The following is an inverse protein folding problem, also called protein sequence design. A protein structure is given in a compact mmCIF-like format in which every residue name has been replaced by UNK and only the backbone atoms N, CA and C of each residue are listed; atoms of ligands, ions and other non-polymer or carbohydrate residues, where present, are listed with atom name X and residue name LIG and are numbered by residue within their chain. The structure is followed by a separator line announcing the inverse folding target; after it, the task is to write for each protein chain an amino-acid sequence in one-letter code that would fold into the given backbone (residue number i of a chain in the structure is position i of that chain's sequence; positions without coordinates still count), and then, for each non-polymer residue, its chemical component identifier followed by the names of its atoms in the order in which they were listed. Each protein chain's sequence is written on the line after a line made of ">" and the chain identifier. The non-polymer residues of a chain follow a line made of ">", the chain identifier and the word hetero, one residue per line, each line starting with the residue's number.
data_IF_641886878025
#
_entry.id   IF_641886878025
#
_cell.length_a   1.000
_cell.length_b   1.000
_cell.length_c   1.000
_cell.angle_alpha   90.00
_cell.angle_beta   90.00
_cell.angle_gamma   90.00
#
_symmetry.space_group_name_H-M   'P 1'
#
loop_
_entity.id
_entity.type
_entity.pdbx_description
1 polymer ?
#
# COMPACT_ATOMS: atom_id res chain seq x y z
N UNK A 1 0.40 12.45 -37.58
CA UNK A 1 -0.49 11.51 -36.43
C UNK A 1 0.49 11.00 -36.19
N UNK A 2 0.81 10.06 -35.06
CA UNK A 2 1.69 9.65 -34.37
C UNK A 2 1.29 8.70 -34.23
N UNK A 3 1.88 7.04 -33.85
CA UNK A 3 0.71 5.58 -34.22
C UNK A 3 0.91 5.36 -32.74
N UNK A 4 0.83 6.17 -31.78
CA UNK A 4 0.55 5.83 -30.04
C UNK A 4 1.84 4.98 -29.66
N UNK A 5 3.01 5.61 -29.88
CA UNK A 5 4.50 5.17 -28.90
C UNK A 5 5.13 6.23 -27.94
N UNK A 6 5.20 6.11 -26.89
CA UNK A 6 5.39 6.89 -25.53
C UNK A 6 6.73 8.04 -25.73
N UNK A 7 7.29 6.97 -26.22
CA UNK A 7 8.95 6.99 -26.71
C UNK A 7 8.99 8.40 -27.51
N UNK A 8 8.34 8.05 -28.20
CA UNK A 8 8.01 9.32 -29.35
C UNK A 8 7.60 10.83 -29.17
N UNK A 9 7.20 10.50 -27.83
CA UNK A 9 7.16 12.13 -27.07
C UNK A 9 8.50 12.69 -26.53
N UNK A 10 10.01 11.77 -26.45
CA UNK A 10 11.06 12.41 -26.55
C UNK A 10 11.72 13.01 -27.51
N UNK A 11 12.20 14.13 -27.11
CA UNK A 11 12.42 15.06 -28.28
C UNK A 11 13.44 14.50 -29.36
N UNK A 12 14.51 14.03 -29.56
CA UNK A 12 15.14 13.39 -30.54
C UNK A 12 14.28 12.21 -31.38
N UNK A 13 13.48 11.69 -30.43
CA UNK A 13 12.45 10.03 -31.07
C UNK A 13 11.60 10.96 -31.85
N UNK A 14 10.98 11.79 -31.35
CA UNK A 14 10.09 13.02 -31.78
C UNK A 14 10.36 13.14 -33.66
N UNK A 15 11.80 13.96 -33.81
CA UNK A 15 12.13 14.25 -34.60
C UNK A 15 12.30 12.68 -35.73
N UNK A 16 13.20 11.82 -35.29
CA UNK A 16 13.13 10.18 -35.98
C UNK A 16 12.08 10.08 -36.85
N UNK A 17 10.77 9.94 -35.43
CA UNK A 17 9.31 9.61 -36.34
C UNK A 17 8.76 10.53 -37.27
N UNK A 18 9.39 11.80 -37.02
CA UNK A 18 8.50 13.01 -38.11
C UNK A 18 9.35 13.01 -39.11
N UNK A 19 10.60 12.24 -39.50
CA UNK A 19 11.04 12.50 -40.56
C UNK A 19 10.78 10.98 -41.20
N UNK A 20 10.09 10.00 -40.84
CA UNK A 20 9.74 8.86 -41.28
C UNK A 20 10.22 7.69 -40.70
N UNK A 21 11.09 7.98 -39.92
CA UNK A 21 11.83 6.67 -39.27
C UNK A 21 11.03 6.22 -38.20
N UNK A 22 11.77 5.10 -37.52
CA UNK A 22 11.54 4.50 -35.96
C UNK A 22 11.85 5.65 -34.99
N UNK A 23 10.70 5.82 -34.50
CA UNK A 23 10.59 6.96 -32.93
C UNK A 23 12.09 6.06 -32.17
N UNK A 24 12.87 5.90 -32.30
CA UNK A 24 14.31 5.37 -31.47
C UNK A 24 15.18 7.02 -31.16
N UNK A 25 15.18 6.99 -29.91
CA UNK A 25 16.37 8.44 -29.58
C UNK A 25 17.76 8.47 -30.49
N UNK A 26 17.97 9.91 -30.55
CA UNK A 26 19.69 9.86 -31.19
C UNK A 26 20.04 10.18 -30.07
N UNK A 27 21.63 10.25 -30.06
CA UNK A 27 22.57 10.23 -29.36
C UNK A 27 23.12 11.73 -29.24
N UNK A 28 23.11 12.61 -28.15
CA UNK A 28 23.80 13.50 -28.44
C UNK A 28 24.88 13.60 -27.82
N UNK A 29 26.09 14.50 -28.34
CA UNK A 29 25.70 15.35 -29.69
C UNK A 29 25.79 14.40 -30.77
N UNK A 30 25.01 15.32 -32.25
CA UNK A 30 24.51 16.97 -32.12
C UNK A 30 23.47 16.84 -31.27
N UNK A 31 23.37 17.76 -30.78
CA UNK A 31 22.13 18.33 -30.08
C UNK A 31 21.17 19.29 -31.46
N UNK A 32 19.66 19.01 -31.03
CA UNK A 32 18.53 19.26 -32.41
C UNK A 32 18.70 20.73 -32.64
N UNK A 33 19.18 21.58 -31.70
CA UNK A 33 19.18 22.81 -31.70
C UNK A 33 20.16 23.44 -32.83
N UNK A 34 21.47 22.51 -33.06
CA UNK A 34 21.82 22.90 -34.47
C UNK A 34 22.45 21.86 -35.66
N UNK A 35 21.66 20.50 -34.95
CA UNK A 35 20.74 20.03 -36.15
C UNK A 35 19.85 18.73 -35.65
N UNK A 36 18.80 19.33 -36.06
CA UNK A 36 17.42 18.73 -35.96
C UNK A 36 17.19 18.26 -36.85
N UNK A 37 15.27 18.06 -37.13
CA UNK A 37 14.39 17.82 -37.90
C UNK A 37 15.38 18.63 -39.25
N UNK A 38 14.97 17.21 -40.22
CA UNK A 38 15.77 17.39 -41.57
C UNK A 38 17.31 18.27 -42.08
N UNK A 39 17.79 17.70 -40.98
CA UNK A 39 19.64 18.22 -40.21
C UNK A 39 19.57 19.93 -40.56
N UNK A 40 18.25 20.61 -40.41
CA UNK A 40 18.21 22.03 -39.47
C UNK A 40 18.20 22.48 -38.36
N UNK A 41 18.80 22.88 -38.03
CA UNK A 41 18.47 23.87 -36.64
C UNK A 41 17.14 23.88 -35.93
N UNK A 42 16.56 23.08 -34.62
CA UNK A 42 15.39 22.90 -34.44
C UNK A 42 15.25 22.36 -33.04
N UNK A 43 14.37 23.63 -32.36
CA UNK A 43 13.61 23.33 -30.96
C UNK A 43 12.71 23.00 -30.91
N UNK A 44 11.90 22.52 -29.83
CA UNK A 44 11.21 21.17 -29.40
C UNK A 44 10.56 21.75 -28.22
N UNK A 45 9.33 22.47 -27.65
CA UNK A 45 8.89 23.11 -26.49
C UNK A 45 7.19 21.99 -26.47
N UNK A 46 7.00 22.35 -25.19
CA UNK A 46 6.12 21.74 -25.21
C UNK A 46 4.68 22.43 -25.30
N UNK A 47 3.57 21.75 -25.84
CA UNK A 47 2.51 22.83 -25.79
C UNK A 47 2.05 24.04 -24.57
N UNK A 48 1.75 23.35 -23.46
CA UNK A 48 2.33 24.22 -22.64
C UNK A 48 2.95 25.36 -22.09
N UNK A 49 4.17 25.06 -22.74
CA UNK A 49 5.42 25.87 -22.53
C UNK A 49 4.67 27.76 -23.63
N UNK A 50 3.97 27.01 -24.84
CA UNK A 50 3.73 27.76 -26.29
C UNK A 50 2.45 28.49 -25.57
N UNK A 51 1.25 27.51 -24.79
CA UNK A 51 0.46 28.46 -24.40
C UNK A 51 0.87 29.69 -23.83
N UNK A 52 1.70 29.50 -22.75
CA UNK A 52 2.32 30.01 -21.42
C UNK A 52 3.00 31.75 -22.21
N UNK A 53 4.06 31.10 -23.57
CA UNK A 53 4.36 32.52 -24.18
C UNK A 53 3.50 33.65 -24.43
N UNK A 54 2.54 33.52 -25.43
CA UNK A 54 1.69 34.28 -25.71
C UNK A 54 0.98 35.31 -24.70
N UNK A 55 1.15 34.96 -23.42
CA UNK A 55 0.25 35.45 -21.89
C UNK A 55 1.35 36.57 -21.48
N UNK A 56 2.56 36.04 -20.92
CA UNK A 56 3.74 36.37 -20.88
C UNK A 56 4.34 37.84 -21.42
N UNK A 57 4.08 37.76 -23.12
CA UNK A 57 4.62 38.55 -24.08
C UNK A 57 3.27 39.64 -23.68
N UNK A 58 1.80 39.55 -23.53
CA UNK A 58 1.11 40.43 -23.43
C UNK A 58 1.10 41.10 -22.21
N UNK A 59 1.52 40.44 -21.14
CA UNK A 59 1.13 41.16 -19.41
C UNK A 59 2.32 41.34 -19.15
N UNK A 60 3.33 41.09 -19.55
CA UNK A 60 5.20 41.01 -19.53
C UNK A 60 5.58 40.39 -18.15
N UNK A 61 7.13 39.88 -18.67
CA UNK A 61 7.39 38.78 -17.99
C UNK A 61 7.42 38.94 -16.28
N UNK A 62 7.51 40.30 -15.68
CA UNK A 62 7.46 40.72 -14.51
C UNK A 62 6.15 39.93 -13.53
N UNK A 63 4.79 40.07 -14.38
CA UNK A 63 3.64 39.53 -14.12
C UNK A 63 4.02 38.13 -13.84
N UNK A 64 4.45 37.05 -14.75
CA UNK A 64 4.58 35.73 -14.28
C UNK A 64 5.43 35.19 -13.39
N UNK A 65 6.32 36.01 -13.54
CA UNK A 65 7.48 35.85 -12.00
C UNK A 65 6.83 35.87 -11.03
N UNK A 66 6.25 36.94 -10.61
CA UNK A 66 5.26 37.20 -9.09
C UNK A 66 4.96 36.22 -9.39
N UNK A 67 4.36 34.96 -9.39
CA UNK A 67 3.62 33.94 -9.24
C UNK A 67 4.92 32.27 -9.37
N UNK A 68 4.90 31.58 -8.38
CA UNK A 68 5.78 30.46 -8.30
C UNK A 68 6.63 31.11 -7.25
N UNK A 69 7.64 29.92 -7.07
CA UNK A 69 8.84 29.76 -5.72
C UNK A 69 10.03 31.19 -6.48
N UNK A 70 11.19 31.25 -5.89
CA UNK A 70 12.31 31.44 -6.14
C UNK A 70 12.86 31.45 -7.79
N UNK A 71 12.90 30.09 -7.37
CA UNK A 71 13.80 29.07 -8.48
C UNK A 71 12.64 28.97 -9.86
N UNK A 72 11.15 28.16 -9.34
CA UNK A 72 10.34 27.62 -10.51
C UNK A 72 9.13 29.14 -10.46
N UNK A 73 8.84 29.68 -11.23
CA UNK A 73 7.71 30.66 -11.62
C UNK A 73 6.55 30.27 -12.47
N UNK A 74 5.61 30.50 -12.22
CA UNK A 74 4.33 30.66 -13.00
C UNK A 74 3.53 29.59 -11.99
N UNK A 75 2.46 28.79 -13.30
CA UNK A 75 1.95 28.01 -12.54
C UNK A 75 2.07 26.80 -13.62
N UNK A 76 1.40 25.64 -13.09
CA UNK A 76 1.51 24.53 -14.10
C UNK A 76 0.47 23.75 -14.23
N UNK A 77 0.06 23.06 -14.83
CA UNK A 77 -1.30 22.25 -14.94
C UNK A 77 -0.95 20.87 -14.84
N UNK A 78 -1.99 20.36 -13.88
CA UNK A 78 -1.72 18.91 -13.11
C UNK A 78 -3.07 17.83 -13.54
N UNK A 79 -3.23 17.08 -14.23
CA UNK A 79 -4.09 15.87 -14.16
C UNK A 79 -4.10 15.18 -12.88
N UNK A 80 -5.12 16.05 -12.10
CA UNK A 80 -5.09 15.08 -10.78
C UNK A 80 -6.49 13.48 -11.09
N UNK A 81 -5.69 12.49 -10.69
CA UNK A 81 -6.64 11.26 -10.90
C UNK A 81 -6.48 10.76 -10.14
N UNK A 82 -7.10 9.29 -9.96
CA UNK A 82 -6.85 7.98 -8.61
C UNK A 82 -8.01 7.81 -7.98
N UNK A 83 -7.52 8.10 -6.45
CA UNK A 83 -8.53 7.87 -5.42
C UNK A 83 -8.49 9.35 -4.54
N UNK A 84 -9.44 9.88 -5.71
CA UNK A 84 -10.00 10.98 -5.39
C UNK A 84 -10.78 11.48 -5.25
N UNK A 85 -11.98 12.44 -4.29
CA UNK A 85 -13.18 12.54 -5.15
C UNK A 85 -13.15 13.87 -6.51
N UNK A 86 -12.48 14.74 -6.42
CA UNK A 86 -12.24 15.72 -7.42
C UNK A 86 -11.41 15.12 -8.56
N UNK A 87 -11.50 14.49 -9.45
CA UNK A 87 -11.01 14.03 -10.61
C UNK A 87 -11.25 15.37 -11.85
N UNK A 88 -9.51 15.49 -11.96
CA UNK A 88 -9.97 16.72 -13.48
C UNK A 88 -8.02 17.63 -13.50
N UNK A 89 -8.32 18.33 -14.61
CA UNK A 89 -7.32 19.41 -15.04
C UNK A 89 -7.14 20.15 -13.82
N UNK A 90 -5.71 20.48 -13.07
CA UNK A 90 -6.17 21.74 -12.02
C UNK A 90 -4.76 22.40 -12.52
N UNK A 91 -5.07 24.20 -12.43
CA UNK A 91 -4.04 24.65 -12.98
C UNK A 91 -3.59 25.38 -11.67
N UNK A 92 -2.35 25.43 -10.70
CA UNK A 92 -1.99 25.56 -9.30
C UNK A 92 -0.76 26.20 -9.99
N UNK A 93 -0.44 27.66 -8.51
CA UNK A 93 0.75 27.95 -8.86
C UNK A 93 2.20 27.08 -8.01
N UNK A 94 2.95 27.30 -8.96
CA UNK A 94 4.24 26.49 -8.40
C UNK A 94 4.83 27.12 -7.05
N UNK A 95 4.83 25.77 -6.17
CA UNK A 95 5.31 26.03 -4.78
C UNK A 95 4.10 25.45 -3.81
N UNK A 96 2.80 25.71 -4.46
CA UNK A 96 1.59 24.85 -3.33
C UNK A 96 1.83 23.86 -3.10
N UNK A 97 1.47 23.26 -2.06
CA UNK A 97 1.64 22.41 -1.22
C UNK A 97 1.16 20.74 -1.54
N UNK A 98 1.70 20.00 -1.96
CA UNK A 98 0.45 18.41 -2.05
C UNK A 98 -0.81 18.31 -1.53
N UNK A 99 -0.57 18.65 -0.08
CA UNK A 99 -1.84 19.07 0.78
C UNK A 99 -3.00 19.91 0.30
N UNK A 100 -2.36 20.84 -0.19
CA UNK A 100 -3.71 21.97 -0.32
C UNK A 100 -4.07 21.85 -1.91
N UNK A 101 -3.10 20.37 -2.97
CA UNK A 101 -3.78 20.27 -4.14
C UNK A 101 -4.57 19.54 -3.81
N UNK A 102 -4.52 18.03 -2.96
CA UNK A 102 -4.96 16.74 -2.56
C UNK A 102 -6.38 17.43 -1.95
N UNK A 103 -6.17 17.87 -0.73
CA UNK A 103 -7.09 18.40 0.18
C UNK A 103 -8.05 19.23 -0.09
N UNK A 104 -7.73 20.32 -0.59
CA UNK A 104 -8.61 21.56 -0.86
C UNK A 104 -9.60 21.44 -2.44
N UNK A 105 -7.83 21.18 -3.37
CA UNK A 105 -8.85 21.16 -4.25
C UNK A 105 -9.17 19.63 -5.02
N UNK A 106 -8.63 18.96 -4.98
CA UNK A 106 -8.97 17.38 -4.91
C UNK A 106 -10.08 16.32 -3.89
N UNK A 107 -10.73 17.54 -2.48
CA UNK A 107 -11.28 17.00 -2.06
C UNK A 107 -11.22 15.85 -1.15
N UNK A 108 -9.92 15.29 -0.81
CA UNK A 108 -9.64 14.69 -0.77
C UNK A 108 -9.97 12.92 -0.87
N UNK A 109 -9.35 12.21 -0.10
CA UNK A 109 -9.86 10.70 -0.35
C UNK A 109 -11.22 9.96 -0.37
N UNK A 110 -11.59 9.52 -1.50
CA UNK A 110 -12.94 8.74 -1.72
C UNK A 110 -13.45 8.14 0.11
N UNK A 111 -14.74 8.00 0.86
CA UNK A 111 -14.59 6.84 1.61
C UNK A 111 -13.92 7.49 3.04
N UNK A 112 -13.35 8.85 3.34
CA UNK A 112 -12.52 9.04 4.21
C UNK A 112 -11.45 8.42 4.60
N UNK A 113 -10.79 7.25 3.33
CA UNK A 113 -9.29 6.57 3.47
C UNK A 113 -8.59 7.52 3.93
N UNK A 114 -7.38 6.86 3.91
CA UNK A 114 -6.43 7.31 4.44
C UNK A 114 -5.62 7.12 3.10
N UNK A 115 -4.70 8.26 3.25
CA UNK A 115 -3.71 8.96 2.10
C UNK A 115 -3.07 7.94 2.14
N UNK A 116 -2.08 7.07 1.05
CA UNK A 116 -1.04 6.79 0.93
C UNK A 116 0.17 7.48 1.06
N UNK A 117 -0.01 7.51 -0.71
CA UNK A 117 0.86 8.47 -1.58
C UNK A 117 0.22 8.84 -2.84
N UNK A 118 1.33 9.53 -3.35
CA UNK A 118 0.54 10.05 -4.53
C UNK A 118 2.19 10.46 -5.62
N UNK A 119 1.81 9.64 -7.23
CA UNK A 119 2.99 9.72 -7.76
C UNK A 119 2.73 11.24 -8.70
N UNK A 120 3.64 11.58 -9.01
CA UNK A 120 4.06 12.63 -9.62
C UNK A 120 4.69 12.93 -10.74
N UNK A 121 4.95 13.10 -11.47
CA UNK A 121 5.86 13.28 -13.23
C UNK A 121 5.33 12.29 -14.15
N UNK A 122 3.97 11.31 -14.39
CA UNK A 122 3.87 10.68 -14.61
C UNK A 122 3.92 8.72 -14.85
N UNK A 123 4.15 7.86 -15.61
CA UNK A 123 4.70 6.39 -15.24
C UNK A 123 6.14 6.57 -15.28
N UNK A 124 6.99 7.41 -15.30
CA UNK A 124 8.59 7.63 -14.84
C UNK A 124 8.67 8.19 -13.70
N UNK A 125 7.91 8.62 -13.01
CA UNK A 125 7.92 9.29 -11.90
C UNK A 125 7.21 8.62 -10.70
N UNK A 126 8.77 8.87 -9.65
CA UNK A 126 7.92 8.65 -7.99
C UNK A 126 7.73 8.66 -7.41
N UNK A 127 6.89 8.00 -6.63
CA UNK A 127 5.90 7.85 -5.67
C UNK A 127 6.17 7.96 -4.00
N UNK A 128 5.34 9.81 -3.70
CA UNK A 128 5.59 10.70 -2.83
C UNK A 128 4.98 9.98 -1.44
N UNK A 129 5.61 10.01 -0.48
CA UNK A 129 4.85 9.22 0.73
C UNK A 129 3.81 10.24 1.67
N UNK A 130 2.66 9.89 2.15
CA UNK A 130 2.37 10.67 3.59
C UNK A 130 2.86 11.56 4.17
N UNK A 131 4.04 11.11 4.78
CA UNK A 131 4.81 12.03 5.49
C UNK A 131 5.86 13.26 4.58
N UNK A 132 5.28 13.15 3.25
CA UNK A 132 5.58 14.32 2.58
C UNK A 132 4.71 15.32 1.87
N UNK A 133 3.38 15.62 2.30
CA UNK A 133 1.93 16.23 2.10
C UNK A 133 2.30 17.68 2.06
N UNK A 134 3.44 17.93 2.84
CA UNK A 134 3.96 19.47 3.02
C UNK A 134 4.68 19.93 2.41
N UNK A 135 4.87 18.84 1.48
CA UNK A 135 6.58 19.57 0.26
C UNK A 135 5.53 20.18 -0.39
N UNK A 136 6.34 21.48 -1.33
CA UNK A 136 6.36 22.46 -1.90
C UNK A 136 6.20 21.75 -3.61
N UNK A 137 5.40 22.27 -4.50
CA UNK A 137 5.71 21.65 -5.76
C UNK A 137 6.43 22.56 -6.44
N UNK A 138 7.72 21.92 -6.42
CA UNK A 138 8.96 22.93 -7.59
C UNK A 138 9.42 21.58 -8.22
N UNK A 139 10.12 22.03 -8.60
CA UNK A 139 11.57 21.19 -9.49
C UNK A 139 12.35 20.40 -9.02
N UNK A 140 12.73 21.17 -7.84
CA UNK A 140 13.84 21.03 -7.16
C UNK A 140 13.30 19.99 -5.89
N UNK A 141 12.20 20.42 -5.47
CA UNK A 141 11.85 19.59 -4.18
C UNK A 141 10.99 18.14 -4.55
N UNK A 142 10.60 18.31 -5.54
CA UNK A 142 10.34 17.04 -6.08
C UNK A 142 11.20 16.00 -6.69
N UNK A 143 12.29 17.02 -7.11
CA UNK A 143 13.70 15.67 -7.96
C UNK A 143 14.12 15.35 -6.26
N UNK A 144 14.54 15.71 -5.14
CA UNK A 144 14.96 15.48 -3.87
C UNK A 144 13.72 14.39 -3.29
N UNK A 145 12.32 14.35 -3.40
CA UNK A 145 11.48 14.01 -2.64
C UNK A 145 12.08 11.93 -4.26
N UNK A 146 12.35 12.02 -5.16
CA UNK A 146 12.84 10.67 -5.34
C UNK A 146 11.72 10.79 -6.61
N UNK A 147 10.88 11.87 -7.04
CA UNK A 147 9.99 11.91 -8.18
C UNK A 147 10.38 13.13 -9.13
N UNK A 148 10.00 13.29 -10.07
CA UNK A 148 10.49 14.30 -10.66
C UNK A 148 8.92 15.33 -11.37
N UNK A 149 9.17 16.81 -12.19
CA UNK A 149 8.59 17.47 -12.38
C UNK A 149 7.93 16.99 -14.01
N UNK A 150 7.15 16.01 -14.51
CA UNK A 150 7.03 15.07 -15.84
C UNK A 150 5.78 16.29 -16.35
N UNK A 151 5.09 15.18 -16.98
CA UNK A 151 3.87 15.78 -17.93
C UNK A 151 2.44 16.52 -17.11
N UNK A 152 3.04 16.32 -15.59
CA UNK A 152 1.93 17.17 -14.78
C UNK A 152 0.70 16.16 -14.31
N UNK A 153 1.17 14.74 -14.52
CA UNK A 153 -0.04 13.81 -14.17
C UNK A 153 0.62 13.34 -12.22
N UNK A 154 -0.86 13.52 -11.47
CA UNK A 154 -0.97 13.33 -10.62
C UNK A 154 -1.84 12.11 -10.03
N UNK A 155 -1.01 10.78 -9.75
CA UNK A 155 -2.31 9.95 -9.43
C UNK A 155 -1.97 9.36 -7.71
N UNK A 156 -3.77 10.00 -7.13
CA UNK A 156 -3.30 10.06 -5.71
C UNK A 156 -3.67 8.54 -5.25
N UNK A 157 -2.95 7.65 -4.36
CA UNK A 157 -3.00 5.98 -3.90
C UNK A 157 -3.91 6.52 -2.26
N UNK A 158 -4.43 5.29 -1.78
CA UNK A 158 -4.85 5.23 -0.82
C UNK A 158 -4.12 3.81 -0.06
N UNK A 159 -4.88 3.84 1.21
CA UNK A 159 -4.05 2.66 2.30
C UNK A 159 -4.66 1.23 1.77
N UNK A 160 -5.62 1.12 0.35
CA UNK A 160 -5.70 0.03 -0.32
C UNK A 160 -5.19 -0.77 -1.43
N UNK A 161 -3.68 0.53 -1.69
CA UNK A 161 -2.79 0.27 -2.87
C UNK A 161 -2.12 -0.37 -2.40
N UNK A 162 -1.17 -1.40 -3.14
CA UNK A 162 -0.03 -2.08 -3.15
C UNK A 162 1.59 -1.47 -3.49
N UNK A 163 2.58 -1.08 -2.81
CA UNK A 163 3.48 -0.09 -3.66
C UNK A 163 4.55 -1.12 -4.56
N UNK A 164 4.60 -2.50 -3.84
CA UNK A 164 5.07 -3.46 -4.84
C UNK A 164 4.08 -3.25 -6.36
N UNK A 165 2.89 -3.45 -6.29
CA UNK A 165 2.14 -3.73 -7.55
C UNK A 165 2.12 -2.72 -8.14
N UNK A 166 1.99 -0.95 -7.98
CA UNK A 166 2.05 0.10 -8.19
C UNK A 166 3.60 0.06 -9.10
N UNK A 167 4.77 -0.41 -8.34
CA UNK A 167 6.39 0.32 -9.16
C UNK A 167 6.37 -1.01 -10.26
N UNK A 168 5.58 -2.32 -9.88
CA UNK A 168 5.54 -3.25 -11.20
C UNK A 168 4.89 -2.82 -12.51
N UNK A 169 3.55 -2.22 -12.40
CA UNK A 169 2.40 -1.89 -13.27
C UNK A 169 3.21 -0.52 -13.94
N UNK A 170 3.56 0.01 -13.03
CA UNK A 170 4.72 1.38 -13.78
C UNK A 170 5.72 0.82 -14.99
N UNK A 171 6.46 -0.12 -14.03
CA UNK A 171 7.73 -0.83 -14.51
C UNK A 171 7.38 -1.67 -15.93
N UNK A 172 6.13 -2.40 -15.97
CA UNK A 172 5.78 -3.01 -16.95
C UNK A 172 5.29 -2.32 -18.43
N UNK A 173 4.56 -0.90 -17.96
CA UNK A 173 4.26 0.24 -19.08
C UNK A 173 5.70 0.81 -19.74
N UNK A 174 6.33 0.58 -18.76
CA UNK A 174 7.73 1.68 -19.28
C UNK A 174 8.42 0.51 -20.11
N UNK A 175 8.49 -0.81 -19.73
CA UNK A 175 9.23 -1.89 -20.43
C UNK A 175 8.76 -2.11 -21.73
N UNK A 176 7.16 -1.72 -21.58
CA UNK A 176 6.26 -1.79 -22.95
C UNK A 176 6.77 -0.97 -24.07
N UNK A 177 6.56 0.22 -23.20
CA UNK A 177 6.93 1.83 -24.33
C UNK A 177 8.50 2.08 -24.58
N UNK A 178 9.32 0.99 -24.16
CA UNK A 178 10.89 1.07 -24.25
C UNK A 178 11.16 0.71 -26.32
N UNK A 179 11.84 2.07 -26.53
CA UNK A 179 12.47 1.54 -28.22
C UNK A 179 13.34 0.48 -28.37
N UNK A 180 13.89 -0.18 -27.66
CA UNK A 180 14.55 -1.28 -27.53
C UNK A 180 16.38 -0.95 -27.86
N UNK A 181 16.65 -0.05 -28.16
CA UNK A 181 17.66 0.13 -28.51
C UNK A 181 19.03 0.11 -27.48
N UNK A 182 19.01 0.67 -26.11
CA UNK A 182 20.12 0.50 -25.13
C UNK A 182 19.72 -1.21 -24.43
N UNK A 183 20.87 -1.37 -24.56
CA UNK A 183 21.00 -2.41 -23.80
C UNK A 183 20.47 -2.67 -22.38
N UNK A 184 20.69 -1.75 -21.79
CA UNK A 184 20.76 -1.26 -20.29
C UNK A 184 19.06 -1.01 -20.13
N UNK A 185 18.29 -0.34 -20.54
CA UNK A 185 16.72 -0.21 -20.84
C UNK A 185 16.47 -1.12 -21.35
N UNK A 186 16.60 -1.59 -22.05
CA UNK A 186 15.85 -2.61 -22.29
C UNK A 186 15.41 -3.91 -21.36
N UNK A 187 16.75 -4.50 -21.53
CA UNK A 187 16.73 -5.57 -20.57
C UNK A 187 16.93 -5.68 -18.92
N UNK A 188 17.57 -4.61 -18.69
CA UNK A 188 17.23 -3.61 -17.44
C UNK A 188 15.80 -3.78 -17.21
N UNK A 189 14.91 -3.22 -17.69
CA UNK A 189 13.42 -3.04 -17.26
C UNK A 189 13.00 -4.38 -17.11
N UNK A 190 13.21 -5.26 -18.06
CA UNK A 190 12.67 -6.54 -18.38
C UNK A 190 13.30 -6.89 -17.17
N UNK A 191 14.51 -7.35 -16.63
CA UNK A 191 14.39 -7.84 -15.45
C UNK A 191 14.07 -7.43 -13.89
N UNK A 192 14.17 -6.17 -14.05
CA UNK A 192 13.44 -5.56 -12.75
C UNK A 192 11.92 -6.39 -13.05
N UNK A 193 11.07 -6.06 -14.09
CA UNK A 193 9.62 -6.81 -14.12
C UNK A 193 9.31 -7.75 -13.78
N UNK A 194 10.54 -8.48 -14.22
CA UNK A 194 10.70 -10.27 -13.62
C UNK A 194 10.71 -10.38 -12.54
N UNK A 195 11.70 -9.56 -11.12
CA UNK A 195 11.65 -9.44 -9.87
C UNK A 195 10.56 -9.48 -9.27
N UNK A 196 9.83 -8.10 -9.97
CA UNK A 196 8.68 -7.62 -9.46
C UNK A 196 7.39 -8.34 -9.32
N UNK A 197 7.14 -9.09 -10.17
CA UNK A 197 6.27 -10.01 -10.57
C UNK A 197 6.11 -11.35 -10.11
N UNK A 198 7.59 -11.87 -9.62
CA UNK A 198 8.16 -12.96 -8.93
C UNK A 198 7.83 -12.54 -7.05
N UNK A 199 8.39 -11.33 -6.91
CA UNK A 199 7.64 -10.61 -5.62
C UNK A 199 6.17 -10.45 -5.12
N UNK A 200 5.45 -10.01 -6.15
CA UNK A 200 4.09 -10.02 -6.19
C UNK A 200 3.69 -11.35 -6.20
N UNK A 201 4.17 -12.50 -6.62
CA UNK A 201 3.37 -13.76 -6.81
C UNK A 201 4.22 -14.79 -5.44
N UNK A 202 4.64 -14.14 -4.59
CA UNK A 202 5.08 -14.48 -3.66
C UNK A 202 6.42 -15.37 -3.85
N UNK A 203 6.98 -15.29 -5.11
CA UNK A 203 8.42 -16.21 -5.05
C UNK A 203 9.57 -15.34 -5.12
N UNK A 204 8.90 -14.52 -4.41
CA UNK A 204 10.68 -13.42 -4.08
C UNK A 204 11.26 -13.90 -2.97
N UNK A 205 12.94 -13.51 -3.38
CA UNK A 205 14.04 -14.24 -2.47
C UNK A 205 14.57 -13.06 -1.73
N UNK A 206 14.91 -13.60 -0.72
CA UNK A 206 15.44 -12.35 0.25
C UNK A 206 16.66 -10.93 -0.54
N UNK A 207 17.19 -12.05 -1.38
CA UNK A 207 18.36 -10.84 -2.17
C UNK A 207 18.11 -10.04 -3.53
N UNK A 208 16.51 -10.23 -3.69
CA UNK A 208 15.89 -9.61 -4.81
C UNK A 208 15.23 -8.45 -4.37
N UNK A 209 15.71 -7.46 -3.47
CA UNK A 209 15.64 -6.28 -2.71
C UNK A 209 16.95 -5.55 -2.90
N UNK A 210 18.08 -6.27 -2.66
CA UNK A 210 19.49 -5.65 -3.34
C UNK A 210 19.48 -5.72 -4.99
N UNK A 211 19.35 -6.86 -5.33
CA UNK A 211 19.49 -7.21 -6.82
C UNK A 211 18.57 -5.73 -7.56
N UNK A 212 17.23 -5.61 -7.36
CA UNK A 212 16.49 -4.81 -7.63
C UNK A 212 16.82 -3.07 -7.68
N UNK A 213 17.05 -2.80 -6.38
CA UNK A 213 18.31 -1.65 -6.31
C UNK A 213 19.83 -1.32 -7.17
N UNK A 214 20.65 -2.35 -6.97
CA UNK A 214 21.43 -2.04 -7.76
C UNK A 214 20.95 -2.27 -9.67
N UNK A 215 20.12 -3.01 -10.04
CA UNK A 215 19.82 -3.10 -11.16
C UNK A 215 19.58 -1.44 -11.89
N UNK A 216 18.34 -0.90 -10.62
CA UNK A 216 17.47 0.08 -10.80
C UNK A 216 18.64 1.26 -11.03
N UNK A 217 19.61 1.36 -10.60
CA UNK A 217 20.59 2.24 -10.74
C UNK A 217 21.56 2.38 -11.83
N UNK A 218 21.95 1.01 -12.05
CA UNK A 218 22.16 0.62 -13.21
C UNK A 218 21.56 1.25 -14.71
N UNK A 219 20.44 1.37 -14.54
CA UNK A 219 19.41 0.99 -15.35
C UNK A 219 19.56 2.72 -15.76
N UNK A 220 19.25 3.16 -15.01
CA UNK A 220 19.17 4.81 -14.35
C UNK A 220 20.56 5.87 -15.42
N UNK A 221 21.61 5.19 -15.14
CA UNK A 221 23.26 6.09 -15.31
C UNK A 221 23.36 5.63 -16.69
N UNK A 222 23.31 4.16 -17.09
CA UNK A 222 23.78 3.52 -18.31
C UNK A 222 22.95 3.84 -19.49
N UNK A 223 21.21 4.44 -19.18
CA UNK A 223 20.08 4.56 -20.19
C UNK A 223 21.06 5.79 -21.12
N UNK A 224 20.66 5.62 -22.59
CA UNK A 224 20.71 6.54 -23.48
C UNK A 224 19.69 7.90 -23.60
N UNK A 225 18.54 7.59 -23.07
CA UNK A 225 17.58 8.98 -23.39
C UNK A 225 16.88 8.98 -21.96
N UNK A 226 16.38 10.03 -21.37
CA UNK A 226 15.42 9.95 -20.08
C UNK A 226 14.38 9.48 -20.27
N UNK A 227 13.68 8.59 -21.17
CA UNK A 227 12.54 7.43 -20.61
C UNK A 227 13.54 6.37 -20.04
N UNK A 228 15.03 6.19 -20.44
CA UNK A 228 15.53 5.17 -19.94
C UNK A 228 16.42 5.24 -18.09
N UNK A 229 16.51 7.16 -18.27
CA UNK A 229 17.50 7.05 -17.10
C UNK A 229 16.09 7.16 -15.74
N UNK A 230 15.03 7.58 -16.22
CA UNK A 230 13.61 7.66 -15.48
C UNK A 230 12.58 6.82 -15.11
N UNK A 231 12.68 5.68 -16.21
CA UNK A 231 12.08 4.28 -15.59
C UNK A 231 12.43 3.28 -14.26
N UNK A 232 13.55 3.64 -13.55
CA UNK A 232 14.00 2.81 -12.51
C UNK A 232 13.07 3.80 -11.43
N UNK A 233 12.64 5.02 -11.78
CA UNK A 233 12.32 5.80 -10.40
C UNK A 233 10.79 5.40 -9.72
N UNK A 234 9.73 4.69 -10.25
CA UNK A 234 8.77 4.49 -9.63
C UNK A 234 9.50 3.38 -8.49
N UNK A 235 10.35 2.16 -8.92
CA UNK A 235 11.34 1.08 -8.02
C UNK A 235 12.17 2.08 -7.01
N UNK A 236 13.26 2.91 -7.62
CA UNK A 236 13.60 3.21 -6.33
C UNK A 236 12.79 3.87 -5.48
N UNK A 237 11.30 4.75 -5.87
CA UNK A 237 11.09 5.22 -4.53
C UNK A 237 10.46 4.73 -3.79
N UNK A 238 9.73 3.22 -4.56
CA UNK A 238 8.69 2.36 -3.58
C UNK A 238 9.94 1.88 -2.67
N UNK A 239 11.04 1.52 -2.85
CA UNK A 239 11.86 1.03 -1.89
C UNK A 239 12.38 2.09 -0.79
N UNK A 240 12.53 3.03 -1.21
CA UNK A 240 13.18 3.92 -0.67
C UNK A 240 12.14 4.49 0.65
N UNK A 241 10.53 4.05 0.23
CA UNK A 241 9.77 4.87 1.38
C UNK A 241 8.64 3.49 1.52
N UNK A 242 8.96 2.34 1.01
CA UNK A 242 7.88 1.29 1.53
C UNK A 242 8.36 0.18 1.19
N UNK A 243 9.75 0.16 1.52
CA UNK A 243 10.68 -1.20 1.61
C UNK A 243 9.76 -2.25 3.05
N UNK A 244 9.23 -2.36 3.89
CA UNK A 244 8.65 -2.42 4.37
C UNK A 244 7.46 -3.56 3.85
N UNK A 245 6.79 -2.91 2.61
CA UNK A 245 5.52 -3.47 1.79
C UNK A 245 6.50 -4.91 1.25
N UNK A 246 7.72 -4.53 0.56
CA UNK A 246 8.75 -5.52 -0.06
C UNK A 246 8.93 -7.12 0.95
N UNK A 247 9.59 -6.54 1.73
CA UNK A 247 10.07 -7.49 3.13
C UNK A 247 8.66 -8.57 3.49
N UNK A 248 7.38 -7.63 3.64
CA UNK A 248 5.91 -8.41 3.50
C UNK A 248 5.59 -9.73 2.77
N UNK A 249 5.71 -9.00 1.25
CA UNK A 249 5.42 -10.02 0.25
C UNK A 249 6.68 -11.30 0.54
N UNK A 250 8.03 -10.43 0.61
CA UNK A 250 9.17 -11.86 0.58
C UNK A 250 8.51 -12.86 2.00
N UNK A 251 8.83 -12.28 2.93
CA UNK A 251 8.89 -12.99 4.35
C UNK A 251 7.67 -13.61 4.50
N UNK A 252 6.87 -12.87 4.89
CA UNK A 252 5.68 -13.54 5.66
C UNK A 252 4.49 -13.62 4.12
N UNK A 253 4.80 -13.53 2.67
CA UNK A 253 4.14 -14.33 1.73
C UNK A 253 2.44 -13.40 2.22
N UNK A 254 2.33 -12.09 2.40
CA UNK A 254 1.39 -10.90 2.98
C UNK A 254 1.52 -10.38 1.93
N UNK A 255 0.05 -9.72 1.54
CA UNK A 255 -0.12 -8.25 0.76
C UNK A 255 -1.21 -7.49 1.82
N UNK A 256 -0.71 -6.51 2.24
CA UNK A 256 -1.40 -5.37 3.43
C UNK A 256 -2.14 -4.81 2.66
N UNK A 257 -2.75 -4.80 1.42
CA UNK A 257 -3.10 -3.78 0.48
C UNK A 257 -4.38 -4.72 0.16
N UNK A 258 -4.04 -5.86 0.06
CA UNK A 258 -4.90 -7.47 -1.08
C UNK A 258 -5.00 -7.91 -2.02
N UNK A 259 -4.17 -7.19 -3.23
CA UNK A 259 -4.16 -6.56 -4.46
C UNK A 259 -3.36 -8.06 -5.06
N UNK A 260 -2.55 -8.44 -4.60
CA UNK A 260 -1.75 -9.54 -5.04
C UNK A 260 -2.33 -11.11 -4.89
N UNK A 261 -2.96 -11.01 -5.92
CA UNK A 261 -4.29 -12.68 -5.72
C UNK A 261 -2.92 -14.00 -4.91
N UNK A 262 -1.85 -13.60 -5.67
CA UNK A 262 -0.82 -15.00 -5.15
C UNK A 262 -1.00 -14.77 -3.19
N UNK A 263 -0.66 -13.93 -2.83
CA UNK A 263 -0.29 -13.82 -1.93
C UNK A 263 -1.72 -13.81 -0.58
N UNK A 264 -3.03 -13.96 -1.11
CA UNK A 264 -4.42 -13.34 -0.61
C UNK A 264 -5.29 -14.37 -0.84
N UNK A 265 -5.26 -15.70 0.57
CA UNK A 265 -6.29 -16.59 0.33
C UNK A 265 -7.71 -16.27 -0.23
N UNK A 266 -7.76 -14.72 0.98
CA UNK A 266 -9.65 -14.15 0.82
C UNK A 266 -9.40 -13.15 1.58
N UNK A 267 -9.48 -12.05 1.24
CA UNK A 267 -9.66 -10.40 1.32
C UNK A 267 -9.84 -10.34 3.01
N UNK A 268 -10.80 -11.15 3.17
CA UNK A 268 -11.50 -10.67 4.91
C UNK A 268 -10.67 -11.59 5.78
N UNK A 269 -9.99 -12.73 5.39
CA UNK A 269 -8.77 -13.46 6.21
C UNK A 269 -7.41 -12.33 6.08
N UNK A 270 -7.54 -11.86 5.13
CA UNK A 270 -6.19 -11.07 5.25
C UNK A 270 -6.16 -10.11 5.71
N UNK A 271 -7.61 -9.38 5.67
CA UNK A 271 -7.91 -8.06 6.37
C UNK A 271 -7.92 -8.08 8.05
N UNK A 272 -7.99 -9.34 8.42
CA UNK A 272 -8.17 -9.76 9.86
C UNK A 272 -6.88 -9.67 10.63
N UNK A 273 -6.60 -8.74 11.49
CA UNK A 273 -5.44 -8.50 12.17
C UNK A 273 -5.02 -9.84 13.06
N UNK A 274 -5.79 -10.73 13.66
CA UNK A 274 -5.31 -12.13 13.80
C UNK A 274 -5.50 -12.97 13.04
N UNK A 275 -5.63 -12.99 11.80
CA UNK A 275 -5.52 -13.82 10.72
C UNK A 275 -6.28 -15.09 10.78
N UNK A 276 -7.55 -14.47 11.25
CA UNK A 276 -8.72 -15.99 11.60
C UNK A 276 -9.21 -15.69 10.07
N UNK A 277 -9.59 -17.46 9.93
CA UNK A 277 -10.29 -17.63 8.27
C UNK A 277 -11.56 -17.71 8.43
N UNK A 278 -11.85 -16.67 8.10
CA UNK A 278 -13.23 -16.09 7.85
C UNK A 278 -14.10 -17.02 7.11
N UNK A 279 -13.60 -17.35 5.83
CA UNK A 279 -14.85 -18.02 4.90
C UNK A 279 -14.81 -19.64 5.86
N UNK A 280 -13.87 -20.18 6.39
CA UNK A 280 -13.95 -21.29 7.12
C UNK A 280 -14.85 -21.32 8.00
N UNK A 281 -15.14 -20.46 8.68
CA UNK A 281 -16.27 -20.46 9.87
C UNK A 281 -17.58 -20.29 9.36
N UNK A 282 -17.44 -19.11 8.53
CA UNK A 282 -19.05 -19.05 7.74
C UNK A 282 -19.62 -20.14 6.89
N UNK A 283 -18.95 -20.83 6.29
CA UNK A 283 -19.46 -22.00 5.65
C UNK A 283 -19.96 -22.90 6.66
N UNK A 284 -18.81 -23.20 8.05
CA UNK A 284 -19.73 -24.24 8.84
C UNK A 284 -20.85 -23.40 9.76
N UNK A 285 -21.04 -22.43 9.43
CA UNK A 285 -22.49 -21.55 10.01
C UNK A 285 -23.52 -21.73 9.21
N UNK A 286 -23.37 -21.77 8.06
CA UNK A 286 -23.97 -22.23 6.99
C UNK A 286 -24.54 -23.34 7.25
N UNK A 287 -23.87 -24.79 7.32
CA UNK A 287 -23.88 -25.52 7.73
C UNK A 287 -24.13 -26.19 8.60
N UNK A 288 -24.67 -25.16 9.79
CA UNK A 288 -25.32 -25.61 11.03
C UNK A 288 -24.48 -25.73 12.27
N UNK A 289 -23.05 -25.75 11.73
CA UNK A 289 -22.27 -26.52 12.68
C UNK A 289 -21.30 -25.36 13.71
N UNK A 290 -21.68 -24.70 14.64
CA UNK A 290 -21.69 -23.47 15.42
C UNK A 290 -20.20 -23.85 15.73
N UNK A 291 -20.30 -25.04 16.52
CA UNK A 291 -19.16 -25.33 17.80
C UNK A 291 -17.77 -25.89 16.89
N UNK A 292 -17.90 -25.95 15.46
CA UNK A 292 -16.75 -26.09 14.98
C UNK A 292 -16.61 -24.82 14.39
N UNK A 293 -17.38 -23.93 14.19
CA UNK A 293 -17.03 -22.34 13.64
C UNK A 293 -16.52 -21.56 14.57
N UNK A 294 -16.59 -21.96 15.71
CA UNK A 294 -15.95 -21.13 16.99
C UNK A 294 -14.43 -21.97 17.12
N UNK A 295 -14.81 -23.21 16.66
CA UNK A 295 -13.44 -23.76 17.33
C UNK A 295 -12.25 -23.05 15.79
N UNK A 296 -12.42 -22.88 14.86
CA UNK A 296 -11.92 -21.98 13.51
C UNK A 296 -11.42 -20.52 14.23
N UNK A 297 -12.30 -20.28 14.93
CA UNK A 297 -11.71 -18.70 15.41
C UNK A 297 -11.04 -18.92 16.61
N UNK A 298 -11.24 -19.76 17.54
CA UNK A 298 -10.42 -20.04 18.69
C UNK A 298 -9.16 -20.69 17.94
N UNK A 299 -8.45 -21.18 16.59
CA UNK A 299 -7.29 -21.82 16.17
C UNK A 299 -6.28 -20.44 16.35
N UNK A 300 -6.89 -18.90 16.69
CA UNK A 300 -6.43 -17.62 16.20
C UNK A 300 -6.08 -16.77 17.24
N UNK A 301 -7.22 -16.95 17.95
CA UNK A 301 -7.78 -15.95 19.13
C UNK A 301 -8.79 -16.53 20.48
N UNK A 302 -8.58 -16.77 21.81
CA UNK A 302 -9.56 -17.36 22.67
C UNK A 302 -10.90 -16.88 23.03
N UNK A 303 -10.65 -15.44 22.20
CA UNK A 303 -11.65 -14.61 22.72
C UNK A 303 -13.46 -14.63 21.13
N UNK A 304 -13.62 -15.53 20.88
CA UNK A 304 -14.79 -15.35 19.92
C UNK A 304 -16.07 -14.60 20.17
N UNK A 305 -16.39 -14.91 21.23
CA UNK A 305 -17.86 -14.02 21.54
C UNK A 305 -17.42 -12.54 21.62
N UNK A 306 -16.25 -12.33 22.79
CA UNK A 306 -15.82 -10.97 22.85
C UNK A 306 -15.39 -9.84 21.85
N UNK A 307 -15.07 -11.02 20.63
CA UNK A 307 -14.84 -10.60 18.91
C UNK A 307 -16.09 -10.24 18.47
N UNK A 308 -17.21 -10.89 18.64
CA UNK A 308 -18.49 -10.76 18.33
C UNK A 308 -19.26 -9.43 18.35
N UNK A 309 -18.47 -9.05 19.69
CA UNK A 309 -19.28 -7.73 20.45
C UNK A 309 -18.54 -6.50 19.94
N UNK A 310 -17.38 -6.52 20.11
CA UNK A 310 -16.06 -5.32 20.44
C UNK A 310 -15.40 -5.40 18.97
N UNK A 311 -15.26 -6.31 17.81
CA UNK A 311 -14.76 -6.05 17.18
C UNK A 311 -15.14 -4.98 15.99
N UNK A 312 -13.72 -4.18 15.63
CA UNK A 312 -13.88 -3.38 14.50
C UNK A 312 -13.86 -3.72 12.98
N UNK A 313 -14.69 -4.88 12.72
CA UNK A 313 -15.01 -5.66 11.35
C UNK A 313 -14.32 -5.45 10.12
N UNK A 314 -12.72 -5.12 10.42
CA UNK A 314 -11.64 -5.13 9.25
C UNK A 314 -12.01 -5.82 8.02
N UNK A 315 -12.76 -7.03 8.23
CA UNK A 315 -12.85 -7.52 7.22
C UNK A 315 -14.22 -7.65 6.39
N UNK A 316 -15.10 -6.48 6.96
CA UNK A 316 -16.25 -6.57 5.98
C UNK A 316 -15.78 -5.20 5.43
N UNK A 317 -15.41 -4.28 5.73
CA UNK A 317 -14.77 -3.07 4.98
C UNK A 317 -14.07 -3.77 3.29
N UNK A 318 -13.57 -4.95 4.06
CA UNK A 318 -12.87 -5.26 2.47
C UNK A 318 -13.36 -6.90 1.87
N UNK A 319 -14.58 -6.72 2.18
CA UNK A 319 -16.19 -7.74 1.37
C UNK A 319 -15.99 -7.34 -0.16
N UNK A 320 -15.47 -8.43 -0.63
CA UNK A 320 -16.17 -8.62 -1.99
C UNK A 320 -17.06 -8.34 -2.62
N UNK A 321 -18.55 -8.43 -1.68
CA UNK A 321 -19.77 -8.59 -1.65
C UNK A 321 -20.47 -6.88 -1.63
N UNK A 322 -19.86 -6.20 -0.85
CA UNK A 322 -19.67 -5.01 -0.53
C UNK A 322 -19.95 -4.06 -2.08
N UNK A 323 -18.69 -4.71 -3.21
CA UNK A 323 -18.86 -4.21 -4.31
C UNK A 323 -19.79 -3.98 -5.28
N UNK A 324 -20.75 -5.34 -4.92
CA UNK A 324 -22.29 -5.03 -5.47
C UNK A 324 -23.45 -4.83 -4.82
N UNK A 325 -23.30 -5.11 -3.61
CA UNK A 325 -24.76 -4.51 -2.53
C UNK A 325 -24.15 -4.16 -1.60
N UNK A 326 -23.74 -5.25 -0.14
CA UNK A 326 -23.60 -4.81 1.28
C UNK A 326 -22.61 -6.13 1.33
N UNK A 327 -21.79 -5.57 2.69
CA UNK A 327 -20.49 -6.38 3.20
C UNK A 327 -21.83 -7.04 3.87
N UNK A 328 -21.22 -8.72 4.07
CA UNK A 328 -21.38 -9.77 5.16
C UNK A 328 -21.22 -9.53 6.39
N UNK A 329 -22.39 -9.36 7.48
CA UNK A 329 -21.82 -9.00 8.49
C UNK A 329 -21.37 -10.10 9.26
N UNK A 330 -20.37 -10.15 8.58
CA UNK A 330 -19.02 -10.94 9.90
C UNK A 330 -18.79 -11.04 10.99
N UNK A 331 -19.17 -9.91 12.28
CA UNK A 331 -18.98 -10.02 13.18
C UNK A 331 -20.29 -10.44 14.10
N UNK A 332 -21.17 -9.54 13.45
CA UNK A 332 -22.96 -10.53 13.65
C UNK A 332 -22.40 -12.03 13.88
N UNK A 333 -22.29 -12.52 12.01
CA UNK A 333 -22.02 -14.24 12.00
C UNK A 333 -20.93 -14.51 13.13
N UNK A 334 -20.09 -13.84 13.26
CA UNK A 334 -19.15 -14.25 14.50
C UNK A 334 -19.72 -15.04 16.35
N UNK A 335 -20.52 -13.48 16.70
CA UNK A 335 -21.46 -13.84 17.57
C UNK A 335 -22.20 -14.63 17.77
N UNK A 336 -23.17 -14.72 16.67
CA UNK A 336 -24.23 -15.76 16.08
C UNK A 336 -23.51 -16.95 16.73
N UNK A 337 -22.58 -17.54 16.16
CA UNK A 337 -21.85 -18.54 16.24
C UNK A 337 -21.33 -18.77 17.80
N UNK A 338 -20.63 -17.89 17.95
CA UNK A 338 -20.25 -17.81 20.07
C UNK A 338 -21.56 -18.09 20.89
N UNK A 339 -22.63 -17.29 20.30
CA UNK A 339 -23.60 -17.80 20.56
C UNK A 339 -24.54 -18.85 21.07
N UNK A 340 -24.40 -19.66 19.82
CA UNK A 340 -25.11 -21.29 19.92
C UNK A 340 -23.83 -21.99 19.65
N UNK A 341 -22.76 -22.30 20.54
CA UNK A 341 -21.67 -22.85 20.89
C UNK A 341 -21.90 -23.79 21.34
N UNK A 342 -21.83 -25.44 21.44
CA UNK A 342 -22.31 -26.50 21.65
C UNK A 342 -20.73 -27.10 22.13
N UNK A 343 -19.85 -26.37 22.52
CA UNK A 343 -18.73 -26.58 23.28
C UNK A 343 -17.91 -27.79 22.88
N UNK A 344 -18.26 -28.28 21.64
CA UNK A 344 -17.73 -29.49 20.46
C UNK A 344 -16.07 -29.50 20.31
N UNK A 345 -15.34 -28.15 20.56
CA UNK A 345 -14.24 -27.91 20.60
C UNK A 345 -13.16 -27.90 21.94
N UNK A 346 -14.26 -28.18 22.37
CA UNK A 346 -13.75 -28.41 24.10
C UNK A 346 -13.01 -29.87 24.49
N UNK A 347 -14.00 -30.60 23.84
CA UNK A 347 -13.70 -32.61 23.83
C UNK A 347 -12.63 -32.79 22.26
N UNK A 348 -12.01 -31.49 21.79
CA UNK A 348 -11.06 -31.70 20.56
C UNK A 348 -10.05 -30.95 20.71
N UNK A 349 -9.72 -30.21 22.07
CA UNK A 349 -9.03 -28.66 22.03
C UNK A 349 -8.02 -29.86 22.64
N UNK A 350 -6.71 -30.05 22.26
CA UNK A 350 -5.42 -30.62 22.34
C UNK A 350 -4.45 -29.57 23.20
N UNK A 351 -4.34 -30.20 24.13
CA UNK A 351 -3.30 -29.73 25.53
C UNK A 351 -1.78 -30.72 25.16
N UNK A 352 -0.82 -29.98 25.12
CA UNK A 352 0.46 -30.92 24.90
C UNK A 352 1.25 -31.24 26.29
N UNK A 353 1.55 -32.49 26.23
CA UNK A 353 2.07 -32.98 28.21
C UNK A 353 3.21 -31.56 28.29
N UNK A 354 3.11 -32.08 29.90
CA UNK A 354 3.79 -30.91 30.95
C UNK A 354 4.77 -31.14 30.10
N UNK A 355 5.64 -29.55 29.79
CA UNK A 355 7.14 -29.53 29.03
C UNK A 355 8.25 -28.75 30.68
N UNK A 356 7.09 -28.95 32.13
CA UNK A 356 8.26 -28.76 33.07
C UNK A 356 8.65 -27.50 33.06
N UNK A 357 8.36 -26.31 32.45
CA UNK A 357 8.79 -25.10 32.06
C UNK A 357 7.57 -24.05 32.66
N UNK A 358 8.40 -23.17 33.68
CA UNK A 358 6.96 -21.91 34.21
C UNK A 358 7.29 -20.72 33.51
N UNK A 359 6.07 -20.81 33.61
CA UNK A 359 6.12 -19.24 32.27
C UNK A 359 4.73 -18.36 33.50
N UNK A 360 5.75 -17.17 34.36
CA UNK A 360 4.80 -16.11 34.10
C UNK A 360 4.47 -15.02 33.36
N UNK A 361 2.90 -14.49 33.30
CA UNK A 361 2.09 -13.53 32.01
C UNK A 361 2.12 -12.22 33.05
N UNK A 362 2.60 -10.98 32.97
CA UNK A 362 1.99 -10.01 33.95
C UNK A 362 1.01 -9.09 32.57
N UNK A 363 0.20 -9.20 33.54
CA UNK A 363 -1.12 -8.12 33.07
C UNK A 363 -2.45 -9.29 32.46
N UNK A 364 -3.53 -9.16 32.80
CA UNK A 364 -4.56 -9.78 31.65
C UNK A 364 -5.76 -9.56 31.02
N UNK A 365 -5.35 -8.23 30.49
CA UNK A 365 -5.69 -7.82 29.32
C UNK A 365 -5.68 -8.81 28.39
N UNK A 366 -6.54 -8.75 26.82
CA UNK A 366 -6.27 -9.38 25.78
C UNK A 366 -5.18 -10.19 25.21
N UNK A 367 -4.27 -9.52 25.42
CA UNK A 367 -2.78 -10.17 24.76
C UNK A 367 -2.14 -11.26 25.95
N UNK A 368 -2.34 -10.68 26.78
CA UNK A 368 -1.69 -11.61 28.38
C UNK A 368 -2.54 -12.89 28.38
N UNK A 369 -3.99 -13.03 28.17
CA UNK A 369 -4.35 -13.54 28.41
C UNK A 369 -4.90 -14.84 27.12
N UNK A 370 -4.43 -13.94 26.19
CA UNK A 370 -4.34 -14.94 24.44
C UNK A 370 -2.99 -15.42 24.98
N UNK A 371 -1.92 -14.77 25.72
CA UNK A 371 -0.37 -15.71 25.48
C UNK A 371 -0.46 -16.95 26.57
N UNK A 372 -1.52 -16.74 27.65
CA UNK A 372 -1.60 -17.33 28.91
C UNK A 372 -2.15 -18.66 28.32
N UNK A 373 -3.13 -18.69 27.26
CA UNK A 373 -4.00 -19.35 26.55
C UNK A 373 -3.06 -20.61 26.36
N UNK A 374 -2.18 -20.21 24.68
CA UNK A 374 -1.45 -20.56 24.00
C UNK A 374 -0.12 -21.31 24.84
N UNK A 375 0.05 -20.83 25.45
CA UNK A 375 1.36 -21.23 26.52
C UNK A 375 1.15 -22.36 27.29
N UNK A 376 -0.28 -22.42 27.90
CA UNK A 376 -0.99 -23.47 29.03
C UNK A 376 -1.01 -24.35 27.71
N UNK A 377 -1.80 -24.46 26.51
CA UNK A 377 -2.14 -25.69 25.67
C UNK A 377 -0.57 -26.19 24.90
N UNK A 378 0.55 -25.34 25.18
CA UNK A 378 2.08 -25.86 25.18
C UNK A 378 2.13 -26.91 26.38
N UNK A 379 1.74 -27.45 27.04
CA UNK A 379 2.19 -27.61 28.34
C UNK A 379 2.90 -26.89 29.29
N UNK A 380 2.78 -25.18 29.05
CA UNK A 380 3.69 -25.14 30.27
C UNK A 380 2.91 -24.51 31.56
N UNK A 381 3.48 -24.58 32.64
CA UNK A 381 2.43 -23.84 34.26
C UNK A 381 2.89 -22.30 33.89
N UNK A 382 1.25 -22.31 33.94
CA UNK A 382 1.22 -20.22 33.43
C UNK A 382 0.69 -20.19 34.77
N UNK A 383 1.38 -19.06 35.05
CA UNK A 383 0.33 -18.54 36.47
C UNK A 383 0.50 -16.53 35.39
N UNK A 384 -0.70 -15.88 35.33
CA UNK A 384 -0.93 -14.83 34.95
C UNK A 384 -0.95 -13.87 36.03
N UNK A 385 -0.50 -12.77 36.55
CA UNK A 385 -0.16 -11.89 37.72
C UNK A 385 -0.60 -10.85 37.17
N UNK A 386 -1.92 -10.10 37.53
CA UNK A 386 -2.82 -8.64 37.58
C UNK A 386 -2.85 -8.14 39.20
N UNK A 387 -2.37 -6.69 38.36
CA UNK A 387 -2.29 -5.42 39.30
C UNK A 387 -3.66 -4.93 39.59
N UNK A 388 -4.57 -5.26 39.00
CA UNK A 388 -6.24 -4.58 38.96
C UNK A 388 -6.90 -5.87 39.74
N UNK A 389 -7.93 -5.59 41.04
CA UNK A 389 -8.62 -6.62 41.69
C UNK A 389 -9.70 -7.26 40.22
N UNK A 390 -9.32 -7.04 39.13
CA UNK A 390 -10.38 -7.70 38.20
C UNK A 390 -9.36 -8.01 37.00
N UNK A 391 -10.24 -8.92 36.45
CA UNK A 391 -9.67 -10.08 35.11
C UNK A 391 -9.87 -9.17 34.24
N UNK A 392 -9.37 -9.04 32.56
CA UNK A 392 -9.84 -8.84 31.29
C UNK A 392 -9.05 -7.30 31.18
N UNK A 393 -7.81 -6.38 31.56
CA UNK A 393 -7.59 -5.68 31.70
C UNK A 393 -8.57 -4.44 30.89
N UNK A 394 -8.59 -3.78 29.20
CA UNK A 394 -8.69 -3.47 28.49
C UNK A 394 -10.28 -3.53 28.44
N UNK A 395 -10.10 -4.80 27.84
CA UNK A 395 -11.39 -5.35 28.43
C UNK A 395 -12.76 -5.32 28.73
N UNK A 396 -12.24 -5.48 30.17
CA UNK A 396 -13.49 -4.88 31.41
C UNK A 396 -13.16 -3.38 31.44
N UNK A 397 -12.06 -2.68 31.55
CA UNK A 397 -11.79 -1.39 32.45
C UNK A 397 -12.04 -0.80 31.40
N UNK A 398 -11.89 -0.55 30.00
CA UNK A 398 -12.07 0.02 28.65
C UNK A 398 -13.08 0.12 28.29
N UNK A 399 -13.71 -0.98 27.85
CA UNK A 399 -15.39 -1.01 27.19
C UNK A 399 -16.76 -0.88 28.09
N UNK A 400 -17.37 -0.01 28.26
CA UNK A 400 -18.35 -0.12 28.72
C UNK A 400 -19.37 -1.45 28.44
N UNK A 401 -19.91 -1.78 29.82
CA UNK A 401 -20.97 -2.83 29.87
C UNK A 401 -21.78 -3.18 28.79
N UNK A 402 -22.26 -2.07 28.02
CA UNK A 402 -23.67 -2.31 27.27
C UNK A 402 -23.17 -2.59 26.05
N UNK A 403 -21.53 -2.47 25.57
CA UNK A 403 -20.82 -2.79 24.31
C UNK A 403 -20.64 -4.13 24.35
N UNK A 404 -20.06 -4.31 25.71
CA UNK A 404 -19.41 -5.58 26.04
C UNK A 404 -19.77 -6.03 27.30
N UNK A 405 -20.91 -6.67 27.50
CA UNK A 405 -21.68 -7.81 28.55
C UNK A 405 -20.50 -8.43 29.77
N UNK A 406 -20.23 -8.22 30.79
CA UNK A 406 -19.62 -9.06 32.02
C UNK A 406 -19.53 -10.40 31.70
N UNK A 407 -20.55 -10.51 31.88
CA UNK A 407 -20.76 -12.30 32.12
C UNK A 407 -20.26 -13.31 30.84
N UNK A 408 -20.55 -12.61 28.98
CA UNK A 408 -19.62 -12.78 27.87
C UNK A 408 -18.14 -12.99 28.66
N UNK A 409 -17.64 -11.63 28.86
CA UNK A 409 -16.14 -11.77 28.98
C UNK A 409 -15.79 -12.54 30.09
N UNK A 410 -16.90 -13.02 31.80
CA UNK A 410 -16.54 -14.01 32.53
C UNK A 410 -16.19 -15.63 31.81
N UNK A 411 -17.93 -15.53 31.39
CA UNK A 411 -17.46 -16.87 30.01
C UNK A 411 -16.34 -17.28 29.81
N UNK A 412 -16.03 -16.62 29.35
CA UNK A 412 -14.40 -16.90 28.08
C UNK A 412 -13.23 -16.77 28.49
N UNK A 413 -13.13 -15.69 29.96
CA UNK A 413 -11.94 -15.90 31.14
C UNK A 413 -12.10 -17.19 31.65
N UNK A 414 -13.21 -17.78 32.38
CA UNK A 414 -13.48 -19.52 32.84
C UNK A 414 -12.89 -20.32 31.72
N UNK A 415 -13.04 -20.18 30.50
CA UNK A 415 -12.77 -21.21 29.42
C UNK A 415 -10.83 -21.35 29.54
N UNK A 416 -10.40 -19.69 30.04
CA UNK A 416 -9.00 -20.16 29.60
C UNK A 416 -8.39 -20.24 31.11
N UNK A 417 -8.99 -20.18 32.11
CA UNK A 417 -8.49 -21.04 33.34
C UNK A 417 -9.10 -22.84 33.40
N UNK A 418 -9.90 -23.22 32.43
CA UNK A 418 -10.28 -24.27 32.45
C UNK A 418 -8.91 -25.35 31.95
N UNK A 419 -8.58 -24.38 30.53
CA UNK A 419 -7.26 -25.33 29.69
C UNK A 419 -5.76 -25.31 31.27
N UNK A 420 -5.80 -24.57 32.31
CA UNK A 420 -5.10 -24.65 33.77
C UNK A 420 -4.29 -23.72 33.71
N UNK A 421 -4.75 -22.27 33.00
CA UNK A 421 -4.05 -21.23 33.66
C UNK A 421 -4.16 -20.77 35.12
N UNK A 422 -3.13 -20.55 35.95
CA UNK A 422 -3.54 -20.05 37.21
C UNK A 422 -3.85 -18.32 37.14
N UNK A 423 -4.66 -17.74 37.61
CA UNK A 423 -4.74 -16.18 37.55
C UNK A 423 -4.57 -15.96 39.33
N UNK A 424 -3.75 -14.63 39.60
CA UNK A 424 -3.64 -14.05 40.79
C UNK A 424 -3.86 -12.63 40.65
N UNK A 425 -4.96 -11.86 40.87
CA UNK A 425 -4.91 -10.34 40.87
C UNK A 425 -4.28 -9.66 42.51
N UNK A 426 -4.32 -9.11 41.96
CA UNK A 426 -3.63 -7.52 43.34
C UNK A 426 -2.11 -8.21 43.33
N UNK A 427 -1.45 -8.57 42.20
CA UNK A 427 0.07 -8.46 42.41
C UNK A 427 0.17 -7.30 41.98
N UNK A 428 1.36 -6.54 42.48
CA UNK A 428 1.76 -5.18 41.90
C UNK A 428 2.99 -5.84 41.31
#
# INVERSE_FOLDING_TARGET
>A
MGAGAFVCGEETALIASIEGGRGIPRQRPPFPAERGLWDRPTNINNVETWANVPLIIAKGASWYSKIGTEKSKGTKIFSLVGKINNTGLVEVPLGMTLREIIYDIGGGIPHGKRFKAVQTGGPSGGCIPASLLDLPIDYESLTEAGSIMGSGGMIVMDEDTCMVDIARYYTSFLNDESCGKCLSCRNGTQRMLEILTDISEGKGKEDDIALLEELAFVVKDTSLCGLGQTAPNPVLASLRYFRDEYEEHIKKHYCRAGVCKALVKSPCQNACPAGIDVPRYIRLITEGKFGEAVAVVREKVPFPAVLGYVCLHFCEAKCRRGEIDESLAIRLLKRFAAEHDTGLWKQNSKVLPPSGKKVAVVGSGPAGLTAAYYLAKLGHEVTVLEASPVVGGMMRLGIPEYRLPREVLDREIEEIKAVGVEIRTNNK
#
